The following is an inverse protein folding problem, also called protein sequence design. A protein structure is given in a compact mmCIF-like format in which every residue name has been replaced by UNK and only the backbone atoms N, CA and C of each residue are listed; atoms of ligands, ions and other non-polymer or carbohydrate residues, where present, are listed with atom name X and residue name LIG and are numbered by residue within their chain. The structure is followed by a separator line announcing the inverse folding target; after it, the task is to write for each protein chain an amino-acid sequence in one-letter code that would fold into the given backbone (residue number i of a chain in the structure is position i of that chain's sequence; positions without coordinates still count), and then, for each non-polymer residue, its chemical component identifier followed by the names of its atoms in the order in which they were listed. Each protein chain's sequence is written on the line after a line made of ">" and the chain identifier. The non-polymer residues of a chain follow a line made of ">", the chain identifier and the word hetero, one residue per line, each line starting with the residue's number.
data_IF_025310734230
#
_entry.id   IF_025310734230
#
_cell.length_a   1.000
_cell.length_b   1.000
_cell.length_c   1.000
_cell.angle_alpha   90.00
_cell.angle_beta   90.00
_cell.angle_gamma   90.00
#
_symmetry.space_group_name_H-M   'P 1'
#
loop_
_entity.id
_entity.type
_entity.pdbx_description
1 polymer ?
#
# COMPACT_ATOMS: atom_id res chain seq x y z
N UNK A 1 5.79 -18.52 -0.41
CA UNK A 1 7.06 -18.20 -1.01
C UNK A 1 6.22 -16.61 -0.51
N UNK A 2 7.57 -15.70 -0.63
CA UNK A 2 7.75 -14.18 -0.51
C UNK A 2 7.93 -13.54 -1.99
N UNK A 3 7.14 -12.90 -2.28
CA UNK A 3 7.51 -11.95 -3.21
C UNK A 3 7.96 -11.09 -3.25
N UNK A 4 9.42 -10.83 -4.21
CA UNK A 4 10.40 -10.16 -4.50
C UNK A 4 10.00 -8.69 -4.13
N UNK A 5 8.64 -8.43 -5.43
CA UNK A 5 7.74 -6.94 -5.62
C UNK A 5 7.55 -6.59 -4.10
N UNK A 6 7.07 -7.65 -3.01
CA UNK A 6 6.55 -7.18 -1.78
C UNK A 6 7.44 -6.78 -0.84
N UNK A 7 8.78 -7.08 -0.85
CA UNK A 7 9.91 -6.20 -0.05
C UNK A 7 10.50 -4.89 -0.87
N UNK A 8 10.51 -4.82 -2.02
CA UNK A 8 10.62 -3.87 -2.81
C UNK A 8 9.63 -2.59 -2.39
N UNK A 9 8.37 -3.01 -2.59
CA UNK A 9 7.25 -1.53 -2.21
C UNK A 9 7.17 -1.04 -0.57
N UNK A 10 7.78 -2.31 -0.36
CA UNK A 10 7.51 -2.14 1.21
C UNK A 10 8.88 -1.12 1.83
N UNK A 11 9.79 -1.56 1.01
CA UNK A 11 11.28 -0.48 1.58
C UNK A 11 10.65 0.75 1.07
N UNK A 12 9.77 1.29 -0.50
CA UNK A 12 9.65 2.20 -0.96
C UNK A 12 8.97 2.79 0.06
N UNK A 13 7.93 2.19 0.41
CA UNK A 13 7.02 2.93 1.29
C UNK A 13 7.52 3.26 2.61
N UNK A 14 8.16 2.77 3.18
CA UNK A 14 9.16 3.14 4.37
C UNK A 14 10.28 4.15 4.22
N UNK A 15 10.99 4.06 2.85
CA UNK A 15 11.89 5.96 2.42
C UNK A 15 10.69 6.77 2.22
N UNK A 16 9.53 6.60 1.94
CA UNK A 16 8.68 7.24 1.76
C UNK A 16 7.97 8.12 2.99
N UNK A 17 7.90 7.40 3.59
CA UNK A 17 7.40 7.62 4.74
C UNK A 17 8.54 7.81 6.36
N UNK A 18 9.60 7.79 5.80
CA UNK A 18 11.16 8.04 6.65
C UNK A 18 10.67 6.83 7.79
N UNK A 19 10.09 6.07 7.78
CA UNK A 19 10.78 4.88 8.74
C UNK A 19 9.21 4.32 9.31
N UNK A 20 8.02 5.10 9.11
CA UNK A 20 6.63 5.18 9.68
C UNK A 20 6.44 4.11 9.00
N UNK A 21 5.56 3.23 10.22
CA UNK A 21 5.02 1.59 9.29
C UNK A 21 3.34 2.43 9.36
N UNK A 22 2.74 3.24 9.22
CA UNK A 22 1.18 3.64 9.36
C UNK A 22 1.46 4.83 8.00
N UNK A 23 0.33 4.80 7.30
CA UNK A 23 0.34 5.88 6.68
C UNK A 23 -1.57 6.27 6.47
N UNK A 24 -1.73 7.75 6.21
CA UNK A 24 -3.14 8.00 6.18
C UNK A 24 -3.72 7.84 4.95
N UNK A 25 -4.69 8.25 4.70
CA UNK A 25 -4.70 8.11 3.52
C UNK A 25 -4.26 9.26 2.16
N UNK A 26 -3.83 10.38 2.94
CA UNK A 26 -3.24 11.39 1.70
C UNK A 26 -2.23 10.89 1.48
N UNK A 27 -1.52 10.36 2.38
CA UNK A 27 0.05 9.79 1.82
C UNK A 27 -0.10 8.77 0.88
N UNK A 28 -1.29 7.69 1.16
CA UNK A 28 -1.28 6.51 0.25
C UNK A 28 -1.46 7.10 -0.92
N UNK A 29 -2.57 7.98 -1.09
CA UNK A 29 -2.82 9.28 -2.66
C UNK A 29 -1.54 9.86 -3.17
N UNK A 30 -0.40 10.18 -2.19
CA UNK A 30 0.83 11.00 -2.74
C UNK A 30 1.40 9.87 -3.03
N UNK A 31 1.84 9.09 -2.54
CA UNK A 31 2.90 7.51 -2.68
C UNK A 31 2.50 7.05 -3.86
N UNK A 32 0.91 6.17 -4.80
CA UNK A 32 0.47 5.93 -5.47
C UNK A 32 0.04 6.86 -6.86
N UNK A 33 0.11 8.10 -6.33
CA UNK A 33 -0.12 9.22 -7.53
C UNK A 33 -1.69 9.37 -8.18
N UNK A 34 -2.17 8.01 -7.38
CA UNK A 34 -3.85 8.08 -8.11
C UNK A 34 -4.38 9.50 -6.94
N UNK A 35 -5.58 9.95 -7.89
CA UNK A 35 -6.38 11.27 -7.62
C UNK A 35 -7.27 11.00 -6.65
N UNK A 36 -8.18 9.43 -6.83
CA UNK A 36 -9.23 9.44 -6.32
C UNK A 36 -9.17 8.70 -4.99
N UNK A 37 -9.96 8.94 -3.95
CA UNK A 37 -9.58 8.36 -2.86
C UNK A 37 -10.37 7.07 -2.52
N UNK A 38 -11.79 7.71 -3.21
CA UNK A 38 -12.65 6.35 -3.23
C UNK A 38 -11.84 4.80 -4.20
N UNK A 39 -11.09 5.30 -5.29
CA UNK A 39 -10.22 3.81 -5.56
C UNK A 39 -9.35 3.56 -4.34
N UNK A 40 -8.64 4.64 -3.60
CA UNK A 40 -7.79 3.95 -2.59
C UNK A 40 -8.73 3.22 -1.59
N UNK A 41 -9.59 3.81 -1.58
CA UNK A 41 -10.24 2.86 0.07
C UNK A 41 -10.87 1.72 -0.92
N UNK A 42 -11.26 1.70 -2.18
CA UNK A 42 -11.89 -0.11 -2.53
C UNK A 42 -10.38 -0.90 -2.70
N UNK A 43 -9.27 -0.25 -3.13
CA UNK A 43 -8.16 -0.96 -3.27
C UNK A 43 -7.51 -1.47 -2.18
N UNK A 44 -7.22 -0.52 -0.88
CA UNK A 44 -6.46 -0.88 0.07
C UNK A 44 -7.49 -0.87 1.32
N UNK A 45 -6.92 -2.04 2.16
CA UNK A 45 -7.60 -1.74 3.50
C UNK A 45 -7.28 -1.06 4.54
N UNK A 46 -8.05 0.23 4.99
CA UNK A 46 -7.41 1.32 5.76
C UNK A 46 -8.05 1.10 6.88
N UNK A 47 -7.85 1.22 8.31
CA UNK A 47 -8.71 0.44 9.45
C UNK A 47 -8.20 2.22 10.06
N UNK A 48 -9.19 2.86 11.19
CA UNK A 48 -9.48 3.84 11.12
C UNK A 48 -8.56 4.55 10.78
N UNK A 49 -8.70 4.80 9.70
CA UNK A 49 -7.63 5.92 8.78
C UNK A 49 -6.38 5.71 8.18
N UNK A 50 -5.93 4.77 8.58
CA UNK A 50 -4.76 4.15 8.73
C UNK A 50 -4.75 2.93 8.03
N UNK A 51 -3.53 2.74 7.25
CA UNK A 51 -2.84 1.41 6.67
C UNK A 51 -1.45 1.31 6.69
N UNK A 52 -0.87 -0.20 7.23
CA UNK A 52 -0.01 -0.49 7.78
C UNK A 52 1.04 -0.88 6.30
N UNK A 53 2.42 -0.18 6.80
CA UNK A 53 3.27 -0.20 5.18
C UNK A 53 2.94 -2.00 4.69
N UNK A 54 3.34 -2.49 5.88
CA UNK A 54 3.22 -3.88 5.00
C UNK A 54 2.11 -4.45 4.20
N UNK A 55 0.70 -3.88 4.50
CA UNK A 55 -0.50 -4.33 3.93
C UNK A 55 -0.24 -3.79 2.57
N UNK A 56 -0.13 -2.54 2.94
CA UNK A 56 -0.38 -1.41 1.80
C UNK A 56 0.93 -2.22 0.39
N UNK A 57 1.90 -3.05 1.12
CA UNK A 57 2.87 -3.43 0.17
C UNK A 57 2.34 -4.21 -0.40
N UNK A 58 1.78 -5.47 0.85
CA UNK A 58 1.17 -6.58 0.04
C UNK A 58 0.02 -6.37 -0.79
N UNK A 59 -0.51 -5.43 -0.59
CA UNK A 59 -1.86 -4.79 -1.56
C UNK A 59 -1.59 -4.36 -3.01
N UNK A 60 -0.18 -3.50 -3.00
CA UNK A 60 0.62 -3.66 -4.50
C UNK A 60 0.93 -4.59 -5.16
N UNK A 61 1.54 -5.43 -4.98
CA UNK A 61 1.59 -6.76 -5.36
C UNK A 61 0.65 -7.36 -6.01
N UNK A 62 -0.54 -7.16 -6.12
CA UNK A 62 -1.84 -7.65 -6.41
C UNK A 62 -2.04 -8.60 -6.17
N UNK A 63 -1.66 -8.93 -4.96
CA UNK A 63 -1.96 -10.35 -4.50
C UNK A 63 -3.57 -10.87 -4.55
N UNK A 64 -3.09 -9.69 -5.73
CA UNK A 64 -3.75 -9.83 -5.96
C UNK A 64 -4.11 -11.02 -6.82
N UNK A 65 -3.57 -10.77 -6.66
CA UNK A 65 -4.32 -11.24 -6.73
C UNK A 65 -4.63 -11.80 -7.15
N UNK A 66 -4.78 -11.90 -6.93
CA UNK A 66 -5.30 -12.26 -7.09
C UNK A 66 -5.08 -12.82 -8.23
N UNK A 67 -5.71 -12.28 -7.91
CA UNK A 67 -5.75 -12.85 -8.90
C UNK A 67 -5.69 -13.38 -10.00
N UNK A 68 -5.70 -13.76 -10.49
CA UNK A 68 -6.00 -13.94 -10.85
C UNK A 68 -5.98 -14.49 -11.85
N UNK A 69 -6.52 -14.46 -11.88
CA UNK A 69 -6.49 -15.24 -12.44
C UNK A 69 -6.25 -15.58 -12.12
#
# INVERSE_FOLDING_TARGET
>A
MVNDFYYDNLEQILAFTGGRNLLNIKEVLAFTGLKDYRAIHRRFTFIDGYISAATLARQLCGGKKQSRV
#
